data_IF_290940756609
#
_entry.id   IF_290940756609
#
_cell.length_a   1.000
_cell.length_b   1.000
_cell.length_c   1.000
_cell.angle_alpha   90.00
_cell.angle_beta   90.00
_cell.angle_gamma   90.00
#
_symmetry.space_group_name_H-M   'P 1'
#
loop_
_entity.id
_entity.type
_entity.pdbx_description
1 polymer ?
#
# COMPACT_ATOMS: atom_id res chain seq x y z
N UNK A 1 9.85 -0.63 8.94
CA UNK A 1 9.50 -0.87 7.22
C UNK A 1 10.58 -1.63 6.76
N UNK A 2 10.56 -2.38 5.79
CA UNK A 2 12.19 -3.23 5.48
C UNK A 2 13.14 -2.29 4.89
N UNK A 3 13.45 -0.97 4.28
CA UNK A 3 14.16 0.09 4.02
C UNK A 3 14.89 -0.16 2.56
N UNK A 4 14.01 -1.24 2.00
CA UNK A 4 14.39 -1.22 0.76
C UNK A 4 13.66 -0.67 -0.86
N UNK A 5 12.89 -0.36 -0.70
CA UNK A 5 11.26 -0.08 -1.64
C UNK A 5 12.01 1.00 -2.45
N UNK A 6 13.15 1.52 -2.40
CA UNK A 6 13.81 2.56 -3.49
C UNK A 6 14.83 1.26 -4.50
N UNK A 7 14.90 -0.50 -3.98
CA UNK A 7 15.96 -1.02 -4.63
C UNK A 7 15.16 -1.66 -5.63
N UNK A 8 14.25 -2.19 -4.77
CA UNK A 8 12.64 -2.87 -5.63
C UNK A 8 12.06 -1.99 -6.77
N UNK A 9 11.79 -0.33 -6.50
CA UNK A 9 11.27 0.46 -7.54
C UNK A 9 12.37 0.55 -8.79
N UNK A 10 13.61 -0.08 -8.38
CA UNK A 10 14.50 0.36 -9.46
C UNK A 10 14.91 -1.19 -10.28
N UNK A 11 14.52 -2.16 -9.47
CA UNK A 11 14.83 -3.22 -10.17
C UNK A 11 13.39 -3.57 -11.16
N UNK A 12 12.30 -2.98 -10.55
CA UNK A 12 10.98 -3.14 -11.59
C UNK A 12 10.91 -2.61 -12.67
N UNK A 13 11.27 -1.26 -13.08
CA UNK A 13 11.97 -0.12 -13.75
C UNK A 13 12.86 -0.80 -15.15
N UNK A 14 14.12 -1.51 -14.05
CA UNK A 14 15.12 -2.03 -15.47
C UNK A 14 14.72 -3.39 -15.56
N UNK A 15 13.59 -4.03 -15.49
CA UNK A 15 13.20 -5.45 -15.45
C UNK A 15 13.12 -5.51 -16.86
N UNK A 16 12.23 -4.23 -17.75
CA UNK A 16 11.50 -4.71 -19.26
C UNK A 16 10.20 -5.20 -18.90
N UNK A 17 9.61 -5.65 -18.35
CA UNK A 17 8.86 -6.48 -17.86
C UNK A 17 7.07 -4.78 -17.75
N UNK A 18 6.38 -5.13 -18.64
CA UNK A 18 5.28 -3.89 -18.31
C UNK A 18 4.77 -3.89 -16.94
N UNK A 19 4.31 -3.04 -16.29
CA UNK A 19 4.08 -2.25 -14.97
C UNK A 19 2.68 -3.50 -14.58
N UNK A 20 1.54 -3.50 -15.30
CA UNK A 20 0.56 -4.27 -15.24
C UNK A 20 0.64 -5.87 -15.36
N UNK A 21 1.75 -6.15 -15.36
CA UNK A 21 2.44 -7.99 -15.73
C UNK A 21 2.91 -7.90 -14.18
N UNK A 22 3.42 -7.25 -13.50
CA UNK A 22 4.42 -7.20 -12.32
C UNK A 22 2.91 -6.81 -11.44
N UNK A 23 2.74 -7.71 -10.01
CA UNK A 23 1.91 -7.46 -9.15
C UNK A 23 3.20 -7.46 -8.01
N UNK A 24 2.73 -5.93 -7.42
CA UNK A 24 3.27 -5.54 -6.56
C UNK A 24 2.62 -5.09 -4.78
N UNK A 25 3.24 -6.12 -3.84
CA UNK A 25 2.41 -5.77 -2.47
C UNK A 25 3.69 -5.07 -1.63
N UNK A 26 2.71 -4.13 -0.70
CA UNK A 26 4.21 -2.99 0.72
C UNK A 26 2.38 -3.68 1.33
N UNK A 27 3.26 -3.27 2.49
CA UNK A 27 2.26 -3.48 4.14
C UNK A 27 2.71 -1.89 5.13
N UNK A 28 1.89 -1.56 5.40
CA UNK A 28 1.77 -0.22 6.69
C UNK A 28 2.46 -1.02 7.82
N UNK A 29 3.23 -0.04 8.56
CA UNK A 29 4.00 -0.16 9.87
C UNK A 29 2.93 0.07 11.26
N UNK A 30 2.87 -0.41 11.93
CA UNK A 30 2.16 -0.29 13.22
C UNK A 30 2.09 1.29 13.60
N UNK A 31 3.27 1.86 13.39
CA UNK A 31 3.52 3.47 13.85
C UNK A 31 2.84 3.99 13.05
N UNK A 32 2.27 3.43 11.52
CA UNK A 32 1.50 4.40 11.01
C UNK A 32 0.25 3.89 11.07
N UNK A 33 -0.14 3.88 11.77
CA UNK A 33 -1.95 3.56 11.64
C UNK A 33 -2.79 5.03 12.19
N UNK A 34 -4.12 4.62 11.73
CA UNK A 34 -4.98 5.50 11.37
C UNK A 34 -4.87 6.35 9.92
N UNK A 35 -5.65 7.45 10.07
CA UNK A 35 -6.35 7.54 8.56
C UNK A 35 -5.16 8.92 7.83
N UNK A 36 -4.89 9.53 8.21
CA UNK A 36 -4.08 10.78 8.02
C UNK A 36 -2.47 10.09 8.04
N UNK A 37 -2.10 9.30 8.93
CA UNK A 37 -0.81 8.66 8.92
C UNK A 37 -0.50 7.45 8.14
N UNK A 38 -1.75 6.59 7.45
CA UNK A 38 -1.88 5.86 6.52
C UNK A 38 -1.71 6.33 5.57
N UNK A 39 -2.30 7.67 5.12
CA UNK A 39 -2.19 8.25 3.90
C UNK A 39 -0.94 8.57 3.33
N UNK A 40 -0.06 9.38 4.63
CA UNK A 40 1.34 9.98 4.56
C UNK A 40 1.93 8.51 4.17
N UNK A 41 2.15 7.63 4.97
CA UNK A 41 2.93 6.40 4.65
C UNK A 41 2.95 5.82 3.79
N UNK A 42 1.23 5.70 3.25
CA UNK A 42 1.48 5.06 1.65
C UNK A 42 1.67 6.35 0.53
N UNK A 43 2.00 7.67 0.46
CA UNK A 43 2.19 8.16 -0.32
C UNK A 43 4.22 8.01 -0.34
N UNK A 44 4.56 7.95 1.08
CA UNK A 44 5.72 7.93 1.40
C UNK A 44 6.53 6.40 0.49
N UNK A 45 5.68 5.35 0.67
CA UNK A 45 5.51 4.14 -0.25
C UNK A 45 6.17 3.83 -1.53
N UNK A 46 4.56 4.98 -1.94
CA UNK A 46 4.94 4.63 -3.48
C UNK A 46 6.04 5.62 -3.82
N UNK A 47 6.01 6.68 -3.78
CA UNK A 47 7.79 7.63 -4.11
C UNK A 47 8.87 6.92 -4.19
N UNK A 48 8.91 6.01 -3.12
CA UNK A 48 10.14 5.39 -2.59
C UNK A 48 10.40 4.04 -3.83
N UNK A 49 9.21 3.25 -4.08
CA UNK A 49 8.83 2.28 -5.18
C UNK A 49 8.88 2.83 -6.51
N UNK A 50 8.83 4.31 -6.62
CA UNK A 50 8.75 5.01 -7.66
C UNK A 50 7.26 4.55 -8.48
N UNK A 51 6.43 4.40 -8.14
CA UNK A 51 5.18 3.74 -8.60
C UNK A 51 3.74 4.79 -8.72
N UNK A 52 2.67 4.50 -9.24
CA UNK A 52 1.65 5.40 -9.30
C UNK A 52 0.81 4.94 -8.48
N UNK A 53 0.84 3.27 -8.63
CA UNK A 53 -0.12 2.32 -7.91
C UNK A 53 0.38 1.40 -7.28
N UNK A 54 -0.54 0.62 -6.12
CA UNK A 54 0.35 -0.82 -5.69
C UNK A 54 -0.80 -1.48 -5.89
N UNK A 55 -0.28 -2.94 -6.14
CA UNK A 55 -1.63 -3.81 -6.49
C UNK A 55 -2.26 -4.23 -5.18
N UNK A 56 -1.64 -4.46 -3.78
CA UNK A 56 -1.86 -4.93 -2.85
C UNK A 56 -1.43 -4.05 -1.58
N UNK A 57 -2.17 -3.57 -0.37
CA UNK A 57 -1.57 -2.95 0.49
C UNK A 57 -1.89 -3.36 1.95
N UNK A 58 -1.38 -3.96 2.50
CA UNK A 58 -1.67 -4.65 3.80
C UNK A 58 -1.36 -3.93 5.05
N UNK A 59 -2.36 -4.29 6.15
CA UNK A 59 -2.50 -3.81 7.44
C UNK A 59 -1.84 -5.24 8.13
N UNK A 60 -0.86 -4.73 8.55
CA UNK A 60 0.68 -6.01 9.14
C UNK A 60 -0.15 -6.49 10.57
N UNK A 61 -0.81 -6.06 11.13
CA UNK A 61 -1.37 -6.20 12.65
C UNK A 61 -2.56 -5.73 13.42
N UNK A 62 -3.80 -5.97 13.59
CA UNK A 62 -4.45 -5.36 14.48
C UNK A 62 -4.02 -4.89 15.31
N UNK A 63 -3.23 -3.79 14.94
CA UNK A 63 -2.92 -3.00 16.31
C UNK A 63 -3.45 -1.82 16.24
N UNK A 64 -3.67 -0.70 17.68
CA UNK A 64 -3.91 0.81 16.88
C UNK A 64 -4.97 0.79 16.56
N UNK A 65 -5.06 2.37 15.77
CA UNK A 65 -6.89 2.70 15.14
C UNK A 65 -6.43 1.95 13.55
N UNK A 66 -7.05 0.79 13.76
CA UNK A 66 -6.86 -0.14 12.69
C UNK A 66 -8.11 0.47 11.47
N UNK A 67 -8.83 0.89 12.33
CA UNK A 67 -10.39 1.21 11.65
C UNK A 67 -10.09 2.84 10.61
N UNK A 68 -8.99 3.28 11.08
CA UNK A 68 -8.85 4.73 10.78
C UNK A 68 -7.78 4.25 9.37
N UNK A 69 -6.74 3.52 9.91
CA UNK A 69 -6.35 2.95 8.49
C UNK A 69 -7.09 2.08 7.60
N UNK A 70 -7.90 1.48 7.75
CA UNK A 70 -8.73 0.51 6.95
C UNK A 70 -9.47 1.79 6.41
N UNK A 71 -10.03 2.75 6.16
CA UNK A 71 -11.52 3.95 5.90
C UNK A 71 -9.68 4.70 4.68
N UNK A 72 -8.75 4.47 5.51
CA UNK A 72 -7.42 5.36 4.56
C UNK A 72 -7.45 5.13 3.28
N UNK A 73 -7.52 2.93 3.36
CA UNK A 73 -7.26 2.52 2.26
C UNK A 73 -8.22 2.28 1.45
N UNK A 74 -9.45 2.30 2.46
CA UNK A 74 -10.78 2.38 0.95
C UNK A 74 -11.04 3.40 0.15
N UNK A 75 -10.31 4.92 0.76
CA UNK A 75 -10.14 6.19 -0.18
C UNK A 75 -8.86 5.71 -1.25
N UNK A 76 -8.21 5.23 -1.11
CA UNK A 76 -6.52 4.69 -1.29
C UNK A 76 -7.23 3.85 -2.69
N UNK A 77 -8.17 2.86 -2.48
CA UNK A 77 -8.45 2.09 -3.47
C UNK A 77 -10.13 2.39 -4.45
N UNK A 78 -11.06 3.70 -3.90
CA UNK A 78 -11.49 4.35 -4.61
C UNK A 78 -10.77 5.47 -5.90
N UNK A 79 -9.62 5.82 -5.47
CA UNK A 79 -8.66 6.99 -5.77
C UNK A 79 -8.02 6.18 -6.76
N UNK A 80 -8.38 4.90 -6.95
CA UNK A 80 -7.30 3.99 -7.96
C UNK A 80 -6.14 3.99 -7.94
N UNK A 81 -5.52 4.47 -6.75
CA UNK A 81 -3.70 4.26 -6.09
C UNK A 81 -3.84 2.79 -5.43
N UNK A 82 -5.04 1.99 -5.10
CA UNK A 82 -4.55 0.68 -4.77
C UNK A 82 -5.38 -0.05 -5.62
N UNK A 83 -5.25 -1.23 -6.18
CA UNK A 83 -5.87 -2.12 -7.28
C UNK A 83 -6.68 -3.23 -6.22
N UNK A 84 -6.19 -3.71 -5.42
CA UNK A 84 -6.85 -4.87 -4.28
C UNK A 84 -7.19 -3.85 -2.49
N UNK A 85 -8.07 -4.27 -1.89
CA UNK A 85 -8.40 -4.23 -0.89
C UNK A 85 -8.82 -5.23 -0.45
N UNK A 86 -8.15 -6.24 0.63
CA UNK A 86 -8.63 -7.66 1.02
C UNK A 86 -9.72 -7.03 1.88
N UNK A 87 -11.21 -7.11 1.22
CA UNK A 87 -12.44 -6.88 1.78
C UNK A 87 -12.34 -7.90 2.92
N UNK A 88 -12.38 -7.43 4.15
CA UNK A 88 -12.94 -8.60 5.30
C UNK A 88 -14.53 -8.61 4.80
N UNK A 89 -14.90 -10.32 4.10
CA UNK A 89 -16.69 -10.26 4.10
C UNK A 89 -16.91 -9.99 5.48
N UNK A 90 -17.03 -9.07 6.49
CA UNK A 90 -17.81 -9.65 7.90
C UNK A 90 -19.70 -9.63 6.80
N UNK A 91 -19.56 -10.40 6.72
CA UNK A 91 -21.50 -10.92 6.15
C UNK A 91 -22.41 -9.58 7.14
N UNK A 92 -22.95 -9.07 6.43
CA UNK A 92 -24.11 -8.41 6.52
C UNK A 92 -25.49 -9.13 5.60
#
# INVERSE_FOLDING_TARGET
MYGNEQAVGDAIRHSNIPREDIFVTSKIWVDDYGYDATLKAFDETIKKLQLDYLDLYLIHKPYNDYYGTWRAMERLYKEGRMRQQLLERTSS
#
